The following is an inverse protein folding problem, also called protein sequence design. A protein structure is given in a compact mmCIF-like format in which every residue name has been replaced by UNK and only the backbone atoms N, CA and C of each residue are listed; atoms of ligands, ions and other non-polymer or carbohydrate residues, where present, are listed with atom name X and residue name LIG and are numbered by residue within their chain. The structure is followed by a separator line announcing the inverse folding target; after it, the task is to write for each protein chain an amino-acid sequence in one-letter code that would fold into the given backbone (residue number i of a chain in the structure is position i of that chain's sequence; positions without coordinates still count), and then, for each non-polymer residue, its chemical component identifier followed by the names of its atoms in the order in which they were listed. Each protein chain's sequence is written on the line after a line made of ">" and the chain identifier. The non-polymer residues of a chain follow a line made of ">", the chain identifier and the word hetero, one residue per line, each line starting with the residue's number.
data_IF_915672986235
#
_entry.id   IF_915672986235
#
_cell.length_a   1.000
_cell.length_b   1.000
_cell.length_c   1.000
_cell.angle_alpha   90.00
_cell.angle_beta   90.00
_cell.angle_gamma   90.00
#
_symmetry.space_group_name_H-M   'P 1'
#
loop_
_entity.id
_entity.type
_entity.pdbx_description
1 polymer ?
#
# COMPACT_ATOMS: atom_id res chain seq x y z
N UNK A 1 -13.50 -23.56 -6.10
CA UNK A 1 -14.25 -23.03 -5.27
C UNK A 1 -14.70 -22.31 -6.03
N UNK A 2 -16.00 -22.22 -5.34
CA UNK A 2 -17.10 -21.28 -6.15
C UNK A 2 -16.20 -19.82 -5.63
N UNK A 3 -16.30 -18.91 -6.27
CA UNK A 3 -15.98 -17.48 -6.33
C UNK A 3 -17.07 -16.86 -5.49
N UNK A 4 -16.80 -16.80 -4.27
CA UNK A 4 -18.05 -15.66 -3.99
C UNK A 4 -17.88 -14.23 -3.85
N UNK A 5 -18.77 -14.32 -5.05
CA UNK A 5 -19.04 -12.73 -5.73
C UNK A 5 -19.43 -11.71 -5.13
N UNK A 6 -19.87 -11.80 -4.00
CA UNK A 6 -20.62 -11.56 -3.39
C UNK A 6 -19.84 -10.86 -2.03
N UNK A 7 -19.23 -11.64 -1.26
CA UNK A 7 -18.11 -11.52 -0.47
C UNK A 7 -17.00 -9.99 -1.07
N UNK A 8 -17.04 -10.58 -2.14
CA UNK A 8 -15.99 -9.93 -2.89
C UNK A 8 -16.57 -8.27 -3.43
N UNK A 9 -17.41 -8.27 -3.56
CA UNK A 9 -17.68 -6.81 -3.60
C UNK A 9 -18.02 -6.34 -2.09
N UNK A 10 -18.21 -6.89 -1.07
CA UNK A 10 -18.42 -6.61 -0.03
C UNK A 10 -16.90 -5.59 0.73
N UNK A 11 -16.14 -6.50 0.50
CA UNK A 11 -14.63 -6.12 0.37
C UNK A 11 -14.01 -5.00 -0.01
N UNK A 12 -14.61 -4.90 -1.60
CA UNK A 12 -14.29 -4.09 -2.17
C UNK A 12 -15.01 -2.78 -1.79
N UNK A 13 -16.16 -2.62 -1.61
CA UNK A 13 -16.65 -1.90 -1.32
C UNK A 13 -16.19 -0.81 0.04
N UNK A 14 -15.79 -1.67 1.12
CA UNK A 14 -15.23 -1.75 1.95
C UNK A 14 -13.91 -0.88 2.27
N UNK A 15 -13.45 -1.51 1.22
CA UNK A 15 -11.68 -0.55 1.43
C UNK A 15 -11.76 0.72 0.80
N UNK A 16 -12.13 0.34 -0.81
CA UNK A 16 -12.89 2.04 -0.96
C UNK A 16 -13.43 2.98 -0.42
N UNK A 17 -14.65 2.42 0.50
CA UNK A 17 -15.14 3.67 1.25
C UNK A 17 -14.14 4.03 2.20
N UNK A 18 -13.32 3.24 3.01
CA UNK A 18 -11.95 3.16 3.85
C UNK A 18 -11.24 4.25 3.60
N UNK A 19 -10.56 3.86 2.06
CA UNK A 19 -9.58 4.68 1.91
C UNK A 19 -10.10 6.24 0.95
N UNK A 20 -11.08 6.56 0.59
CA UNK A 20 -11.84 7.47 0.21
C UNK A 20 -12.16 8.55 1.84
N UNK A 21 -12.66 7.90 2.43
CA UNK A 21 -12.79 8.48 4.18
C UNK A 21 -11.93 8.94 4.87
N UNK A 22 -10.66 8.32 4.41
CA UNK A 22 -9.17 8.65 4.75
C UNK A 22 -8.40 9.73 4.43
N UNK A 23 -8.78 9.72 2.97
CA UNK A 23 -8.21 10.75 2.21
C UNK A 23 -8.96 11.79 2.46
N UNK A 24 -10.63 11.98 2.63
CA UNK A 24 -11.09 12.99 2.90
C UNK A 24 -11.58 13.57 4.25
N UNK A 25 -13.17 13.12 4.97
CA UNK A 25 -13.26 13.09 5.86
C UNK A 25 -12.40 13.13 7.11
N UNK A 26 -11.59 12.32 7.05
CA UNK A 26 -10.70 11.81 8.08
C UNK A 26 -9.22 12.03 7.65
N UNK A 27 -8.56 12.85 6.86
CA UNK A 27 -7.51 12.93 6.23
C UNK A 27 -6.75 13.75 7.14
N UNK A 28 -6.89 14.33 7.86
CA UNK A 28 -5.91 15.21 9.13
C UNK A 28 -6.03 13.82 10.06
N UNK A 29 -6.81 12.94 10.68
CA UNK A 29 -6.29 11.45 11.20
C UNK A 29 -5.78 10.30 10.51
N UNK A 30 -5.36 11.30 9.32
CA UNK A 30 -4.97 9.76 8.27
C UNK A 30 -2.99 10.16 8.40
N UNK A 31 -3.12 11.13 9.30
CA UNK A 31 -1.06 11.85 9.11
C UNK A 31 -1.02 11.34 10.66
N UNK A 32 0.22 10.37 10.36
CA UNK A 32 1.10 9.81 11.64
C UNK A 32 1.90 11.18 12.62
N UNK A 33 2.39 11.88 11.89
CA UNK A 33 2.72 13.28 12.43
C UNK A 33 1.70 14.17 13.04
N UNK A 34 2.31 14.85 13.84
CA UNK A 34 1.36 15.95 13.61
C UNK A 34 1.86 17.54 13.75
N UNK A 35 1.24 18.68 13.13
CA UNK A 35 1.89 20.11 13.55
C UNK A 35 2.98 20.14 14.38
N UNK A 36 2.95 19.84 14.94
CA UNK A 36 3.90 20.14 16.63
C UNK A 36 5.37 18.79 16.46
N UNK A 37 5.12 18.14 15.88
CA UNK A 37 6.18 17.45 15.67
C UNK A 37 7.39 17.70 15.54
N UNK A 38 7.68 18.76 14.34
CA UNK A 38 9.23 19.07 14.90
C UNK A 38 9.74 19.91 15.67
N UNK A 39 8.25 20.89 16.80
CA UNK A 39 8.15 21.56 17.69
C UNK A 39 8.47 20.78 18.57
N UNK A 40 7.95 19.85 19.12
CA UNK A 40 8.35 18.69 20.28
C UNK A 40 9.56 18.31 20.36
N UNK A 41 10.26 17.77 19.35
CA UNK A 41 11.31 17.51 18.84
C UNK A 41 12.44 17.93 19.10
N UNK A 42 12.45 19.53 18.74
CA UNK A 42 13.12 20.26 18.90
C UNK A 42 13.47 20.86 20.53
N UNK A 43 12.01 20.80 21.35
CA UNK A 43 11.94 20.83 22.92
C UNK A 43 12.56 19.62 23.33
N UNK A 44 12.31 18.38 22.94
CA UNK A 44 13.21 17.18 23.39
C UNK A 44 14.59 17.29 23.65
N UNK A 45 15.25 17.71 22.31
CA UNK A 45 16.45 18.27 22.20
C UNK A 45 17.59 18.73 23.11
N UNK A 46 16.27 20.24 22.66
CA UNK A 46 17.03 20.91 24.10
C UNK A 46 17.34 20.67 25.33
N UNK A 47 16.14 19.76 25.99
CA UNK A 47 15.91 19.17 27.56
C UNK A 47 17.24 18.05 27.73
N UNK A 48 17.91 17.48 26.41
CA UNK A 48 18.48 16.38 26.53
C UNK A 48 20.32 17.02 26.46
N UNK A 49 20.30 18.53 26.25
CA UNK A 49 21.76 19.50 26.00
C UNK A 49 21.90 18.68 25.04
N UNK A 50 21.33 17.81 23.65
CA UNK A 50 21.97 17.16 22.54
C UNK A 50 22.06 18.49 21.39
N UNK A 51 23.18 18.23 20.75
CA UNK A 51 24.26 18.82 19.64
C UNK A 51 23.25 19.45 18.45
N UNK A 52 22.53 17.99 18.30
CA UNK A 52 21.72 18.10 17.36
C UNK A 52 20.62 18.78 17.06
N UNK A 53 20.50 19.63 18.01
CA UNK A 53 19.46 20.61 17.94
C UNK A 53 19.74 21.59 16.98
N UNK A 54 20.66 22.12 16.38
CA UNK A 54 21.26 22.64 15.06
C UNK A 54 20.87 22.19 14.29
N UNK A 55 20.26 20.94 13.62
CA UNK A 55 19.63 20.27 12.81
C UNK A 55 18.26 21.25 12.71
N UNK A 56 17.54 21.43 13.59
CA UNK A 56 15.97 21.94 14.13
C UNK A 56 16.25 23.26 14.18
N UNK A 57 16.38 23.89 13.06
CA UNK A 57 16.15 25.67 13.43
C UNK A 57 14.64 26.11 13.17
N UNK A 58 14.66 27.86 13.34
CA UNK A 58 13.05 27.41 13.29
C UNK A 58 12.39 27.96 12.58
N UNK A 59 13.28 28.13 10.59
CA UNK A 59 13.22 27.97 9.63
C UNK A 59 12.59 26.36 9.16
N UNK A 60 13.39 25.39 9.97
CA UNK A 60 12.69 24.13 9.60
C UNK A 60 11.56 23.73 10.49
N UNK A 61 11.44 24.24 11.44
CA UNK A 61 10.15 24.63 12.40
C UNK A 61 9.16 24.86 11.61
N UNK A 62 9.09 26.15 11.08
CA UNK A 62 7.85 27.09 9.90
C UNK A 62 7.67 26.10 8.78
N UNK A 63 9.01 25.95 8.28
CA UNK A 63 8.64 24.96 6.73
C UNK A 63 7.85 23.61 7.09
N UNK A 64 8.24 22.60 8.39
CA UNK A 64 7.84 21.51 8.71
C UNK A 64 6.01 21.87 9.03
N UNK A 65 5.70 22.85 9.47
CA UNK A 65 3.91 23.48 9.79
C UNK A 65 3.51 23.44 8.34
N UNK A 66 3.90 24.55 7.61
CA UNK A 66 3.21 24.52 6.39
C UNK A 66 3.39 23.42 5.71
N UNK A 67 4.17 22.57 5.53
CA UNK A 67 4.25 21.36 4.80
C UNK A 67 3.26 20.16 5.10
N UNK A 68 2.85 20.03 6.73
CA UNK A 68 1.75 19.68 7.35
C UNK A 68 0.61 20.51 6.91
N UNK A 69 0.59 21.31 6.69
CA UNK A 69 -0.99 22.59 6.22
C UNK A 69 -1.54 21.90 5.09
N UNK A 70 -0.27 21.86 4.28
CA UNK A 70 -0.49 21.60 2.79
C UNK A 70 -1.24 20.50 2.43
N UNK A 71 -0.67 19.22 3.38
CA UNK A 71 -1.08 17.98 3.08
C UNK A 71 -2.33 17.47 4.28
N UNK A 72 -2.71 18.00 5.11
CA UNK A 72 -4.16 17.86 5.88
C UNK A 72 -4.90 18.87 5.35
N UNK A 73 -4.91 19.98 3.99
CA UNK A 73 -6.02 20.16 3.59
C UNK A 73 -6.93 19.19 2.99
N UNK A 74 -8.32 20.16 3.33
CA UNK A 74 -9.53 19.21 2.85
C UNK A 74 -9.48 19.33 1.16
N UNK A 75 -9.48 17.47 1.01
CA UNK A 75 -10.09 17.28 -0.83
C UNK A 75 -10.99 17.00 -0.41
N UNK A 76 -11.80 16.77 -0.74
CA UNK A 76 -12.84 16.28 -1.57
C UNK A 76 -12.95 15.18 -2.26
N UNK A 77 -14.23 14.10 -2.54
CA UNK A 77 -13.54 12.80 -3.18
C UNK A 77 -13.72 12.90 -4.30
N UNK A 78 -14.06 14.19 -5.17
CA UNK A 78 -13.84 14.68 -6.82
C UNK A 78 -12.94 14.87 -6.98
N UNK A 79 -11.59 15.70 -5.80
CA UNK A 79 -10.57 15.97 -6.35
C UNK A 79 -9.78 14.91 -6.26
N UNK A 80 -10.29 13.15 -5.82
CA UNK A 80 -8.87 12.10 -5.71
C UNK A 80 -8.67 11.70 -7.36
N UNK A 81 -7.40 11.68 -7.35
CA UNK A 81 -7.23 10.82 -8.52
C UNK A 81 -6.74 9.24 -8.06
N UNK A 82 -7.56 8.14 -9.08
CA UNK A 82 -7.46 6.89 -8.49
C UNK A 82 -6.98 5.92 -9.86
N UNK A 83 -5.78 4.73 -9.72
CA UNK A 83 -5.57 4.41 -10.40
C UNK A 83 -5.75 2.51 -10.17
N UNK A 84 -6.36 1.67 -10.72
CA UNK A 84 -6.73 0.30 -10.86
C UNK A 84 -6.40 -0.43 -11.75
N UNK A 85 -6.82 -1.87 -11.10
CA UNK A 85 -6.58 -2.78 -12.25
C UNK A 85 -8.68 -3.21 -12.52
N UNK A 86 -8.93 -3.11 -13.47
CA UNK A 86 -9.77 -3.27 -14.01
C UNK A 86 -10.70 -5.13 -14.40
N UNK A 87 -9.76 -5.78 -14.93
CA UNK A 87 -10.31 -6.73 -15.88
C UNK A 87 -11.44 -6.13 -16.97
N UNK A 88 -11.57 -7.26 -17.25
CA UNK A 88 -12.92 -7.03 -18.16
C UNK A 88 -14.37 -6.36 -17.91
N UNK A 89 -14.57 -5.98 -16.49
CA UNK A 89 -15.48 -5.02 -15.91
C UNK A 89 -15.39 -4.19 -15.64
N UNK A 90 -14.56 -3.35 -16.02
CA UNK A 90 -14.06 -2.01 -15.33
C UNK A 90 -15.62 -0.91 -14.44
N UNK A 91 -16.55 -1.38 -14.51
CA UNK A 91 -18.06 -0.71 -13.89
C UNK A 91 -17.86 -1.02 -12.62
N UNK A 92 -17.24 -2.44 -12.39
CA UNK A 92 -18.08 -3.08 -10.97
C UNK A 92 -17.21 -2.20 -9.59
N UNK A 93 -15.92 -1.83 -10.05
CA UNK A 93 -15.02 -0.72 -9.28
C UNK A 93 -15.37 0.41 -9.83
N UNK A 94 -15.89 1.35 -10.80
CA UNK A 94 -16.48 2.59 -10.90
C UNK A 94 -17.55 2.97 -10.33
N UNK A 95 -18.47 1.99 -10.53
CA UNK A 95 -19.45 2.66 -10.01
C UNK A 95 -19.42 3.09 -8.77
N UNK A 96 -19.24 2.09 -7.76
CA UNK A 96 -18.60 2.51 -6.46
C UNK A 96 -17.68 3.66 -5.88
N UNK A 97 -16.59 3.87 -6.69
CA UNK A 97 -16.21 5.25 -6.34
C UNK A 97 -17.14 6.60 -6.86
N UNK A 98 -17.33 6.59 -7.79
CA UNK A 98 -18.67 7.77 -8.62
C UNK A 98 -19.72 7.48 -7.23
N UNK A 99 -20.19 6.55 -6.85
CA UNK A 99 -21.35 6.52 -6.25
C UNK A 99 -20.99 7.82 -4.31
N UNK A 100 -19.49 7.40 -4.57
CA UNK A 100 -18.67 8.08 -3.26
C UNK A 100 -18.41 9.74 -3.44
N UNK A 101 -18.88 9.76 -5.07
CA UNK A 101 -18.44 11.49 -5.77
C UNK A 101 -16.88 11.56 -6.13
N UNK A 102 -16.04 10.69 -6.84
CA UNK A 102 -15.37 10.68 -6.98
C UNK A 102 -15.90 10.80 -8.59
N UNK A 103 -14.96 11.46 -9.33
CA UNK A 103 -15.04 11.97 -11.21
C UNK A 103 -14.49 10.80 -11.68
N UNK A 104 -15.88 10.14 -12.67
CA UNK A 104 -14.72 9.23 -13.74
C UNK A 104 -13.25 9.64 -14.63
N UNK A 105 -13.47 10.98 -14.75
CA UNK A 105 -12.15 12.07 -15.31
C UNK A 105 -11.07 11.77 -14.28
N UNK A 106 -11.35 11.26 -13.27
CA UNK A 106 -10.24 11.30 -12.50
C UNK A 106 -9.41 9.67 -11.99
N UNK A 107 -10.48 8.72 -12.87
CA UNK A 107 -9.83 7.21 -12.75
C UNK A 107 -9.35 6.95 -13.76
N UNK A 108 -7.67 6.04 -13.60
CA UNK A 108 -7.24 4.94 -14.40
C UNK A 108 -7.43 4.43 -14.67
N UNK A 109 -7.99 3.13 -15.44
CA UNK A 109 -7.94 1.65 -15.23
C UNK A 109 -7.09 0.94 -16.42
N UNK A 110 -6.39 0.07 -15.88
CA UNK A 110 -5.53 -0.89 -16.26
C UNK A 110 -5.56 -2.59 -16.92
N UNK A 111 -5.68 -2.52 -18.11
CA UNK A 111 -6.10 -4.15 -18.65
C UNK A 111 -4.81 -4.33 -19.33
N UNK A 112 -4.37 -5.62 -19.18
CA UNK A 112 -2.74 -6.11 -19.46
C UNK A 112 -3.66 -6.92 -20.72
N UNK A 113 -4.31 -7.78 -20.82
CA UNK A 113 -4.85 -8.51 -21.76
C UNK A 113 -5.50 -7.70 -22.61
N UNK A 114 -5.40 -7.68 -24.08
CA UNK A 114 -5.73 -7.06 -25.23
C UNK A 114 -7.28 -7.59 -25.63
N UNK A 115 -7.44 -8.99 -25.09
CA UNK A 115 -8.97 -9.03 -25.46
C UNK A 115 -9.86 -8.54 -24.20
N UNK A 116 -9.41 -8.96 -22.93
CA UNK A 116 -10.75 -7.45 -21.63
C UNK A 116 -10.28 -6.86 -21.91
N UNK A 117 -9.45 -5.96 -22.52
CA UNK A 117 -8.93 -4.99 -22.59
C UNK A 117 -10.33 -4.39 -23.87
N UNK A 118 -10.21 -4.96 -24.88
CA UNK A 118 -11.31 -4.67 -25.79
C UNK A 118 -12.64 -4.82 -25.09
N UNK A 119 -13.10 -5.61 -24.52
CA UNK A 119 -14.51 -5.71 -23.85
C UNK A 119 -14.50 -5.19 -22.70
N UNK A 120 -13.62 -4.42 -21.96
CA UNK A 120 -13.67 -3.24 -21.09
C UNK A 120 -13.85 -2.00 -21.66
N UNK A 121 -13.43 -1.63 -22.64
CA UNK A 121 -13.93 -0.44 -23.48
C UNK A 121 -15.03 -0.49 -23.89
N UNK A 122 -15.90 -2.15 -25.13
CA UNK A 122 -16.75 -1.88 -25.45
C UNK A 122 -18.21 -1.79 -24.18
N UNK A 123 -17.55 -2.24 -22.68
CA UNK A 123 -18.56 -2.70 -21.84
C UNK A 123 -18.91 -0.50 -21.56
N UNK A 124 -17.63 0.30 -21.60
CA UNK A 124 -17.82 1.25 -20.84
C UNK A 124 -18.24 2.46 -21.86
N UNK A 125 -17.92 2.16 -23.09
CA UNK A 125 -18.70 2.86 -24.36
C UNK A 125 -19.97 2.71 -24.46
N UNK A 126 -20.95 1.41 -23.92
CA UNK A 126 -22.26 1.73 -24.06
C UNK A 126 -22.84 2.27 -22.42
N UNK A 127 -22.10 2.54 -21.59
CA UNK A 127 -22.33 3.15 -20.03
C UNK A 127 -22.34 4.73 -20.48
N UNK A 128 -22.74 5.34 -18.91
CA UNK A 128 -23.05 6.41 -18.59
C UNK A 128 -21.11 7.65 -18.64
N UNK A 129 -20.34 6.12 -18.48
CA UNK A 129 -19.35 6.26 -18.12
C UNK A 129 -17.99 6.20 -19.29
N UNK A 130 -18.50 6.57 -20.54
CA UNK A 130 -17.65 6.66 -21.40
C UNK A 130 -16.37 7.58 -21.53
N UNK A 131 -15.86 8.59 -20.39
CA UNK A 131 -15.23 9.17 -20.38
C UNK A 131 -14.09 8.67 -19.13
N UNK A 132 -14.28 7.65 -18.78
CA UNK A 132 -13.06 6.96 -17.99
C UNK A 132 -11.79 6.46 -18.64
N UNK A 133 -11.13 6.50 -18.36
CA UNK A 133 -9.32 6.42 -19.42
C UNK A 133 -9.15 4.56 -19.00
N UNK A 134 -9.58 3.48 -19.97
CA UNK A 134 -8.59 2.92 -19.98
C UNK A 134 -7.63 2.46 -21.00
N UNK A 135 -6.41 2.28 -20.18
CA UNK A 135 -5.03 1.52 -20.52
C UNK A 135 -4.78 0.45 -20.69
N UNK A 136 -4.35 -0.01 -22.16
CA UNK A 136 -4.12 -1.62 -22.42
C UNK A 136 -2.42 -1.60 -21.93
N UNK A 137 -1.95 -1.99 -20.78
CA UNK A 137 -0.55 -1.73 -20.82
C UNK A 137 -0.28 -2.47 -19.24
N UNK A 138 0.65 -2.41 -18.91
CA UNK A 138 1.31 -2.16 -17.81
C UNK A 138 1.26 -1.40 -16.68
N UNK A 139 0.40 -1.27 -15.19
CA UNK A 139 0.44 -0.31 -14.38
C UNK A 139 1.96 0.02 -14.13
N UNK A 140 3.28 -0.36 -14.00
CA UNK A 140 4.54 -0.20 -13.85
C UNK A 140 4.89 0.42 -14.83
N UNK A 141 4.51 0.04 -16.14
CA UNK A 141 4.59 1.09 -17.22
C UNK A 141 4.74 2.30 -17.38
N UNK A 142 3.57 2.24 -17.23
CA UNK A 142 2.83 3.77 -17.03
C UNK A 142 3.32 4.31 -16.07
N UNK A 143 3.67 4.15 -14.98
CA UNK A 143 4.13 5.03 -13.92
C UNK A 143 5.55 4.88 -13.82
N UNK A 144 6.15 4.87 -14.81
CA UNK A 144 7.99 5.37 -15.07
C UNK A 144 7.29 6.29 -15.40
N UNK A 145 6.45 6.21 -16.62
CA UNK A 145 6.12 7.65 -17.95
C UNK A 145 5.54 8.91 -17.41
N UNK A 146 4.27 8.44 -16.68
CA UNK A 146 3.49 9.41 -16.27
C UNK A 146 4.25 10.22 -15.08
N UNK A 147 4.01 11.99 -15.46
CA UNK A 147 3.82 12.75 -14.43
C UNK A 147 2.64 12.62 -12.96
N UNK A 148 1.79 12.15 -13.28
CA UNK A 148 0.79 11.70 -12.24
C UNK A 148 0.93 11.28 -11.38
N UNK A 149 0.34 11.48 -10.19
CA UNK A 149 0.30 11.19 -8.97
C UNK A 149 -0.96 10.69 -8.66
N UNK A 150 -1.07 9.64 -8.09
CA UNK A 150 -2.80 9.37 -7.63
C UNK A 150 -2.92 9.20 -5.49
N UNK A 151 -4.22 9.81 -5.57
CA UNK A 151 -4.53 9.47 -3.92
C UNK A 151 -4.57 7.96 -3.56
N UNK A 152 -5.46 7.20 -4.63
CA UNK A 152 -6.02 5.70 -4.04
C UNK A 152 -4.93 5.19 -5.39
N UNK A 153 -4.70 3.68 -5.65
CA UNK A 153 -3.68 2.67 -6.19
C UNK A 153 -4.39 1.67 -5.81
N UNK A 154 -5.33 1.08 -6.10
CA UNK A 154 -6.33 -0.37 -6.11
C UNK A 154 -5.39 -1.41 -6.77
N UNK A 155 -4.79 -1.66 -6.34
CA UNK A 155 -4.18 -3.08 -6.89
C UNK A 155 -4.60 -4.81 -6.93
N UNK A 156 -5.48 -4.74 -7.16
CA UNK A 156 -6.18 -5.89 -7.06
C UNK A 156 -5.54 -7.04 -7.77
N UNK A 157 -4.65 -7.41 -7.96
CA UNK A 157 -3.73 -8.42 -8.71
C UNK A 157 -4.44 -9.91 -7.95
N UNK A 158 -4.34 -10.85 -9.67
CA UNK A 158 -4.69 -12.20 -9.54
C UNK A 158 -3.24 -12.70 -8.76
N UNK A 159 -3.05 -13.61 -8.06
CA UNK A 159 -1.53 -14.50 -7.42
C UNK A 159 -1.41 -13.92 -6.39
N UNK A 160 -0.15 -14.70 -5.79
CA UNK A 160 0.24 -14.34 -4.38
C UNK A 160 1.02 -13.10 -5.05
N UNK A 161 2.13 -13.07 -3.27
CA UNK A 161 2.87 -11.72 -3.53
C UNK A 161 4.37 -12.60 -2.57
N UNK A 162 5.12 -12.75 -2.95
CA UNK A 162 5.66 -12.21 -4.98
C UNK A 162 5.34 -12.75 -5.66
N UNK A 163 5.04 -12.84 -6.85
CA UNK A 163 5.08 -13.86 -8.12
C UNK A 163 5.75 -13.60 -9.29
N UNK A 164 6.82 -14.25 -9.77
CA UNK A 164 7.47 -14.04 -10.89
C UNK A 164 6.56 -13.78 -11.91
N UNK A 165 5.71 -14.77 -11.72
CA UNK A 165 4.99 -14.83 -13.48
C UNK A 165 3.90 -13.57 -13.46
N UNK A 166 3.64 -12.95 -12.44
CA UNK A 166 2.51 -11.43 -12.43
C UNK A 166 3.16 -10.31 -12.16
N UNK A 167 4.23 -10.59 -11.42
CA UNK A 167 5.27 -9.39 -11.21
C UNK A 167 4.54 -8.62 -10.15
N UNK A 168 4.04 -8.82 -9.28
CA UNK A 168 3.19 -8.13 -8.08
C UNK A 168 4.10 -6.98 -7.33
N UNK A 169 5.23 -7.93 -6.98
CA UNK A 169 5.89 -6.88 -5.99
C UNK A 169 6.82 -6.00 -6.78
N UNK A 170 7.27 -6.09 -7.85
CA UNK A 170 7.71 -5.64 -9.14
C UNK A 170 6.99 -4.19 -8.98
N UNK A 171 5.34 -4.35 -9.57
CA UNK A 171 4.71 -3.23 -9.47
C UNK A 171 4.38 -2.04 -8.48
N UNK A 172 4.12 -2.86 -7.00
CA UNK A 172 4.60 -2.07 -5.73
C UNK A 172 5.82 -1.28 -5.72
N UNK A 173 6.70 -1.91 -6.02
CA UNK A 173 7.85 -1.34 -5.96
C UNK A 173 8.16 -0.16 -6.83
N UNK A 174 7.19 -0.15 -8.42
CA UNK A 174 7.89 1.14 -9.06
C UNK A 174 6.52 1.84 -8.85
N UNK A 175 5.75 1.65 -7.68
CA UNK A 175 4.64 2.66 -7.05
C UNK A 175 5.34 3.82 -6.05
N UNK A 176 6.17 3.38 -5.59
CA UNK A 176 6.86 4.11 -4.22
C UNK A 176 7.76 4.47 -4.94
N UNK A 177 9.20 3.71 -5.80
CA UNK A 177 10.45 4.27 -6.44
C UNK A 177 10.15 4.89 -7.35
N UNK A 178 9.03 5.19 -7.70
CA UNK A 178 8.64 6.10 -9.22
C UNK A 178 7.45 7.46 -8.06
N UNK A 179 7.64 7.33 -6.93
CA UNK A 179 6.82 8.38 -6.43
C UNK A 179 5.14 8.81 -6.50
N UNK A 180 4.63 7.39 -7.01
CA UNK A 180 3.10 7.70 -7.72
C UNK A 180 2.11 8.15 -6.87
N UNK A 181 2.17 7.72 -5.52
CA UNK A 181 1.32 8.02 -4.75
C UNK A 181 1.33 9.56 -3.91
N UNK A 182 0.37 9.86 -4.06
CA UNK A 182 0.03 10.84 -2.68
C UNK A 182 0.73 10.56 -1.61
N UNK A 183 0.89 11.44 -0.83
CA UNK A 183 1.17 11.62 0.64
C UNK A 183 0.22 12.84 1.14
N UNK A 184 -0.82 12.44 2.10
CA UNK A 184 -0.90 11.21 2.30
C UNK A 184 -1.66 10.67 0.86
N UNK A 185 -1.44 9.04 0.91
CA UNK A 185 -2.04 8.48 0.02
C UNK A 185 -2.54 7.10 0.41
N UNK A 186 -3.60 6.50 -0.32
CA UNK A 186 -4.21 4.94 0.03
C UNK A 186 -3.95 3.82 -0.90
N UNK A 187 -2.79 2.47 -0.53
CA UNK A 187 -2.67 1.50 -1.65
C UNK A 187 -3.68 0.41 -0.73
N UNK A 188 -4.57 0.09 -1.65
CA UNK A 188 -5.36 -0.98 -1.83
C UNK A 188 -4.67 -2.02 -2.43
N UNK A 189 -4.34 -3.20 -1.92
CA UNK A 189 -3.77 -5.02 -2.12
C UNK A 189 -4.70 -5.49 -1.67
N UNK A 190 -5.08 -6.76 -2.84
CA UNK A 190 -5.71 -8.10 -2.01
C UNK A 190 -4.65 -9.00 -2.73
N UNK A 191 -4.23 -10.10 -2.45
CA UNK A 191 -3.26 -11.10 -3.28
C UNK A 191 -4.03 -12.77 -2.16
N UNK A 192 -3.66 -13.54 -3.48
CA UNK A 192 -4.10 -14.93 -2.62
C UNK A 192 -2.89 -15.25 -1.95
N UNK A 193 -3.18 -16.38 -0.93
CA UNK A 193 -1.96 -16.92 -0.53
C UNK A 193 -1.70 -17.81 -0.97
N UNK A 194 -0.35 -17.79 -1.16
CA UNK A 194 0.89 -18.53 -2.00
C UNK A 194 0.29 -20.48 -2.06
N UNK A 195 0.15 -20.90 -2.58
CA UNK A 195 0.03 -22.88 -2.47
C UNK A 195 1.15 -22.92 -2.22
N UNK A 196 1.59 -24.12 -1.34
CA UNK A 196 2.90 -24.99 -1.09
C UNK A 196 3.36 -25.87 -2.48
N UNK A 197 2.32 -26.53 -3.05
CA UNK A 197 2.39 -27.10 -3.74
C UNK A 197 2.30 -26.32 -5.21
N UNK A 198 1.48 -25.09 -5.65
CA UNK A 198 1.35 -24.71 -6.74
C UNK A 198 2.67 -23.20 -6.95
N UNK A 199 2.92 -22.97 -5.41
CA UNK A 199 3.87 -21.35 -5.37
C UNK A 199 4.81 -21.94 -4.57
N UNK A 200 5.63 -23.35 -4.64
CA UNK A 200 6.92 -23.58 -3.82
C UNK A 200 8.07 -22.69 -3.58
N UNK A 201 8.60 -21.96 -4.76
CA UNK A 201 9.10 -20.51 -4.57
C UNK A 201 9.20 -19.60 -4.19
N UNK A 202 7.68 -19.24 -4.31
CA UNK A 202 7.20 -17.73 -3.86
C UNK A 202 6.80 -18.19 -1.97
N UNK A 203 6.46 -19.08 -1.74
CA UNK A 203 6.75 -19.76 -0.31
C UNK A 203 7.51 -19.75 0.59
N UNK A 204 8.99 -20.68 -0.24
CA UNK A 204 10.04 -20.42 0.70
C UNK A 204 10.95 -19.16 0.89
N UNK A 205 10.00 -18.29 -0.10
CA UNK A 205 10.94 -17.03 -0.36
C UNK A 205 9.77 -16.09 0.65
N UNK A 206 8.77 -16.22 1.05
CA UNK A 206 7.81 -15.47 1.85
C UNK A 206 7.83 -15.66 3.63
N UNK A 207 8.09 -16.88 3.49
CA UNK A 207 7.74 -17.23 4.88
C UNK A 207 8.56 -17.06 5.49
N UNK A 208 9.99 -17.00 4.94
CA UNK A 208 11.40 -16.25 6.08
C UNK A 208 11.10 -15.01 5.92
N UNK A 209 10.56 -13.80 4.62
CA UNK A 209 10.69 -12.60 5.06
C UNK A 209 9.50 -12.21 5.95
N UNK A 210 8.24 -13.01 6.19
CA UNK A 210 7.67 -12.30 7.30
C UNK A 210 7.91 -12.87 8.77
N UNK A 211 8.65 -14.17 8.89
CA UNK A 211 9.23 -14.69 9.77
C UNK A 211 10.38 -13.50 10.34
N UNK A 212 10.80 -13.23 9.52
CA UNK A 212 11.95 -12.07 10.10
C UNK A 212 11.35 -10.80 10.49
N UNK A 213 10.44 -10.19 9.87
CA UNK A 213 9.00 -9.44 10.53
C UNK A 213 8.62 -9.39 11.75
N UNK A 214 8.01 -10.30 11.80
CA UNK A 214 7.17 -10.48 12.95
C UNK A 214 7.82 -10.98 13.95
N UNK A 215 9.01 -12.00 14.10
CA UNK A 215 9.55 -12.45 15.31
C UNK A 215 10.22 -12.08 16.25
N UNK A 216 11.15 -10.59 15.71
CA UNK A 216 11.94 -9.94 16.37
C UNK A 216 10.61 -9.17 16.90
N UNK A 217 9.42 -8.57 16.38
CA UNK A 217 8.36 -7.75 17.25
C UNK A 217 7.70 -8.69 18.23
N UNK A 218 7.70 -10.08 18.30
CA UNK A 218 7.07 -10.47 19.26
C UNK A 218 8.14 -10.72 20.66
N UNK A 219 9.46 -10.83 20.27
CA UNK A 219 10.42 -10.93 21.13
C UNK A 219 10.63 -9.49 21.83
N UNK A 220 10.61 -8.52 20.99
CA UNK A 220 10.49 -6.85 21.85
C UNK A 220 9.38 -7.07 22.49
N UNK A 221 7.83 -7.37 22.36
CA UNK A 221 6.97 -7.54 22.92
C UNK A 221 6.82 -7.73 24.19
N UNK A 222 7.48 -9.13 24.37
CA UNK A 222 7.03 -10.36 25.07
C UNK A 222 8.20 -10.31 26.41
N UNK A 223 9.14 -9.81 25.80
CA UNK A 223 10.87 -9.41 26.88
C UNK A 223 11.35 -10.54 27.22
N UNK A 224 10.68 -12.09 26.65
CA UNK A 224 11.02 -13.46 26.48
C UNK A 224 12.66 -13.82 26.05
N UNK A 225 13.06 -13.05 25.57
CA UNK A 225 14.47 -13.09 24.73
C UNK A 225 15.48 -13.77 25.75
N UNK A 226 16.00 -15.02 25.95
CA UNK A 226 17.53 -15.46 25.98
C UNK A 226 18.37 -14.39 25.34
N UNK A 227 18.51 -13.63 24.56
CA UNK A 227 19.17 -12.52 24.01
C UNK A 227 19.07 -11.28 24.23
N UNK A 228 20.56 -10.71 24.40
CA UNK A 228 20.65 -9.26 24.43
C UNK A 228 20.44 -8.63 23.10
N UNK A 229 19.62 -8.04 22.92
CA UNK A 229 19.52 -7.72 21.55
C UNK A 229 20.03 -6.49 21.68
N UNK A 230 20.80 -5.63 23.10
CA UNK A 230 21.24 -4.77 23.03
C UNK A 230 22.95 -4.66 22.31
N UNK A 231 23.15 -5.97 21.87
CA UNK A 231 25.05 -6.20 21.61
C UNK A 231 25.27 -6.36 20.75
N UNK A 232 24.36 -6.44 19.59
CA UNK A 232 24.71 -6.81 18.09
C UNK A 232 23.21 -6.24 17.06
N UNK A 233 24.17 -6.12 15.93
CA UNK A 233 23.53 -6.05 14.61
C UNK A 233 21.61 -6.97 14.78
N UNK A 234 20.45 -6.45 15.00
CA UNK A 234 19.77 -7.71 14.33
C UNK A 234 19.92 -9.28 13.55
N UNK A 235 20.70 -8.43 12.26
CA UNK A 235 21.24 -9.46 11.49
C UNK A 235 21.71 -10.98 11.67
N UNK A 236 22.66 -10.03 12.62
CA UNK A 236 23.60 -11.35 12.87
C UNK A 236 23.26 -12.46 13.68
N UNK A 237 22.33 -11.88 14.39
CA UNK A 237 21.33 -12.82 15.22
C UNK A 237 20.84 -13.08 14.29
N UNK A 238 19.91 -13.31 13.33
CA UNK A 238 19.20 -14.34 12.40
C UNK A 238 20.19 -14.65 11.51
N UNK A 239 21.22 -14.66 11.65
CA UNK A 239 22.02 -15.85 10.81
C UNK A 239 22.36 -17.00 11.33
N UNK A 240 22.48 -16.48 12.49
CA UNK A 240 22.96 -17.74 13.65
C UNK A 240 22.14 -18.79 13.92
N UNK A 241 20.76 -18.24 13.98
CA UNK A 241 20.13 -18.88 14.43
C UNK A 241 18.32 -19.12 13.74
N UNK A 242 18.39 -18.75 12.19
CA UNK A 242 17.63 -18.50 11.27
C UNK A 242 16.81 -20.45 10.96
N UNK A 243 17.07 -21.13 11.15
CA UNK A 243 16.59 -21.78 10.60
C UNK A 243 15.62 -22.91 11.72
N UNK A 244 16.30 -22.59 13.16
CA UNK A 244 15.43 -23.17 14.13
C UNK A 244 14.25 -21.99 14.29
N UNK A 245 14.06 -20.40 14.45
CA UNK A 245 13.41 -20.00 14.33
C UNK A 245 12.53 -19.84 13.40
N UNK A 246 12.52 -19.99 11.72
CA UNK A 246 11.55 -20.77 11.06
C UNK A 246 11.15 -22.06 11.18
N UNK A 247 11.86 -23.04 11.38
CA UNK A 247 11.15 -24.17 11.75
C UNK A 247 10.41 -24.11 12.74
N UNK A 248 10.03 -23.47 14.32
CA UNK A 248 8.98 -23.22 14.79
C UNK A 248 8.17 -22.45 14.14
N UNK A 249 7.88 -21.40 13.82
CA UNK A 249 7.55 -20.69 13.20
C UNK A 249 6.42 -21.03 11.99
N UNK A 250 6.63 -21.86 10.98
CA UNK A 250 6.14 -22.71 9.97
C UNK A 250 5.41 -23.53 10.95
N UNK A 251 5.79 -24.03 11.60
CA UNK A 251 5.13 -25.32 12.32
C UNK A 251 3.69 -24.87 13.55
N UNK A 252 4.01 -23.28 13.73
CA UNK A 252 2.84 -23.07 14.18
C UNK A 252 1.68 -22.44 13.04
N UNK A 253 2.37 -21.67 11.75
CA UNK A 253 1.42 -21.70 10.72
C UNK A 253 0.73 -22.80 10.18
N UNK A 254 1.31 -24.13 9.90
CA UNK A 254 0.66 -24.73 9.68
C UNK A 254 -0.27 -25.61 10.17
N UNK A 255 -0.35 -25.15 11.67
CA UNK A 255 -1.35 -25.30 12.19
C UNK A 255 -3.04 -24.38 12.26
N UNK A 256 -2.77 -23.58 12.22
CA UNK A 256 -3.24 -22.70 12.12
C UNK A 256 -4.05 -22.69 10.16
#
# INVERSE_FOLDING_TARGET
>A
MEYNQEEKNIVREQSLKNAINSLTKNRKKSTIATKDYLKNAKRHLINKNNQKINCLDDETVIRWEKFYDSIVDKKKPSDLKVAYLCGPNPLNDLQIMVKMGILPENVWAFELDSKLYTKAVDTTLFSKFHYLKIINGKMETFFEHTPIKFDIIYFDACGPLPSKKSKTLQTIVSIFKNHKLNSPGALITNFSLPSKEQDSETWSNLVPLVGTYLYPKTFIETGKTKYNLKEGPYAIYFEDNYCEINGKWLTEVEKN
#
